data_IF_469610447135
#
_entry.id   IF_469610447135
#
_cell.length_a   1.000
_cell.length_b   1.000
_cell.length_c   1.000
_cell.angle_alpha   90.00
_cell.angle_beta   90.00
_cell.angle_gamma   90.00
#
_symmetry.space_group_name_H-M   'P 1'
#
loop_
_entity.id
_entity.type
_entity.pdbx_description
1 polymer ?
#
# COMPACT_ATOMS: atom_id res chain seq x y z
N UNK A 1 -4.97 7.58 11.43
CA UNK A 1 -5.17 9.05 10.71
C UNK A 1 -3.58 9.75 9.75
N UNK A 2 -4.10 9.70 8.72
CA UNK A 2 -3.01 9.76 7.65
C UNK A 2 -2.33 11.62 7.83
N UNK A 3 -0.93 12.12 8.03
CA UNK A 3 -1.14 13.18 7.97
C UNK A 3 -0.24 13.46 6.99
N UNK A 4 0.45 12.77 5.67
CA UNK A 4 0.88 13.08 4.79
C UNK A 4 -0.34 12.73 3.73
N UNK A 5 -0.54 14.09 2.83
CA UNK A 5 -2.34 14.02 2.11
C UNK A 5 -1.40 13.83 0.71
N UNK A 6 -0.21 13.39 0.46
CA UNK A 6 0.39 12.99 -0.96
C UNK A 6 0.26 12.29 -1.57
N UNK A 7 -0.06 11.55 -2.82
CA UNK A 7 -0.03 10.03 -3.23
C UNK A 7 1.16 9.53 -3.08
N UNK A 8 1.01 8.12 -2.14
CA UNK A 8 1.88 7.25 -1.59
C UNK A 8 1.18 6.13 -1.57
N UNK A 9 1.89 4.97 -0.97
CA UNK A 9 1.59 3.97 -0.30
C UNK A 9 2.00 3.64 1.27
N UNK A 10 1.59 2.66 2.09
CA UNK A 10 1.96 1.63 2.95
C UNK A 10 2.27 0.82 3.45
N UNK A 11 3.27 0.51 4.02
CA UNK A 11 3.90 -0.91 4.40
C UNK A 11 3.21 -0.89 6.08
N UNK A 12 2.35 -1.57 6.48
CA UNK A 12 2.05 -2.16 7.98
C UNK A 12 2.87 -3.00 8.56
N UNK A 13 3.97 -2.67 9.54
CA UNK A 13 4.54 -3.61 10.26
C UNK A 13 3.37 -4.21 11.55
N UNK A 14 2.72 -5.34 11.07
CA UNK A 14 2.33 -6.21 12.02
C UNK A 14 2.66 -6.29 13.62
N UNK A 15 4.13 -6.76 14.12
CA UNK A 15 4.43 -6.26 14.98
C UNK A 15 4.61 -5.11 16.26
N UNK A 16 5.50 -4.06 15.20
CA UNK A 16 4.96 -2.78 15.83
C UNK A 16 4.02 -1.77 16.26
N UNK A 17 3.16 -2.41 15.12
CA UNK A 17 2.10 -1.29 14.68
C UNK A 17 2.57 -0.06 14.13
N UNK A 18 3.87 0.08 13.38
CA UNK A 18 4.23 1.44 12.49
C UNK A 18 3.96 1.05 11.08
N UNK A 19 3.74 2.28 10.84
CA UNK A 19 3.56 2.54 9.20
C UNK A 19 4.77 3.12 8.34
N UNK A 20 4.68 2.72 7.30
CA UNK A 20 5.99 3.38 6.32
C UNK A 20 5.58 3.84 4.98
N UNK A 21 5.65 5.05 4.72
CA UNK A 21 5.44 5.44 3.52
C UNK A 21 6.16 5.57 2.68
N UNK A 22 5.61 4.89 1.45
CA UNK A 22 6.06 3.91 0.39
C UNK A 22 5.60 5.19 -0.88
N UNK A 23 6.88 5.50 -2.01
CA UNK A 23 6.43 5.90 -3.06
C UNK A 23 5.54 5.07 -3.68
N UNK A 24 4.47 5.52 -5.01
CA UNK A 24 4.62 5.06 -6.22
C UNK A 24 4.53 4.37 -7.15
N UNK A 25 5.78 5.26 -7.10
CA UNK A 25 6.74 4.34 -8.42
C UNK A 25 8.03 3.00 -7.61
N UNK A 26 7.60 2.51 -6.35
CA UNK A 26 8.73 1.25 -5.46
C UNK A 26 7.39 0.91 -5.98
N UNK A 27 5.97 0.89 -6.21
CA UNK A 27 4.99 -0.36 -5.93
C UNK A 27 4.50 -0.34 -7.74
N UNK A 28 4.87 -1.70 -8.46
CA UNK A 28 4.32 -1.54 -9.73
C UNK A 28 2.76 -2.32 -10.20
N UNK A 29 1.81 -1.48 -9.58
CA UNK A 29 0.64 -2.52 -9.91
C UNK A 29 0.43 -2.67 -11.47
N UNK A 30 0.63 -3.86 -11.89
CA UNK A 30 0.43 -4.08 -12.79
C UNK A 30 -0.94 -3.59 -14.02
N UNK A 31 -1.76 -4.23 -13.25
CA UNK A 31 -3.45 -3.31 -13.99
C UNK A 31 -4.27 -3.75 -12.78
N UNK A 32 -4.98 -2.41 -12.62
CA UNK A 32 -6.38 -2.60 -12.06
C UNK A 32 -7.59 -3.44 -12.62
N UNK A 33 -8.43 -4.22 -11.59
CA UNK A 33 -9.70 -4.70 -12.85
C UNK A 33 -10.40 -3.62 -13.03
N UNK A 34 -10.72 -4.09 -13.97
CA UNK A 34 -11.82 -3.36 -14.79
C UNK A 34 -13.17 -3.32 -14.39
N UNK A 35 -14.29 -2.49 -13.84
CA UNK A 35 -15.10 -2.52 -13.49
C UNK A 35 -16.25 -1.72 -14.41
N UNK A 36 -17.58 -2.79 -14.88
CA UNK A 36 -18.72 -2.34 -15.49
C UNK A 36 -19.14 -1.43 -14.75
N UNK A 37 -19.31 0.01 -15.37
CA UNK A 37 -19.91 0.96 -14.83
C UNK A 37 -18.93 2.36 -13.98
N UNK A 38 -18.15 1.77 -13.81
CA UNK A 38 -17.52 2.86 -12.65
C UNK A 38 -16.05 2.95 -13.68
N UNK A 39 -15.32 4.06 -13.16
CA UNK A 39 -14.26 4.81 -13.50
C UNK A 39 -13.49 4.30 -11.50
N UNK A 40 -12.16 4.46 -11.93
CA UNK A 40 -11.51 4.15 -11.19
C UNK A 40 -10.71 5.27 -10.83
N UNK A 41 -11.17 6.06 -9.33
CA UNK A 41 -10.91 6.97 -8.90
C UNK A 41 -9.38 6.73 -8.41
N UNK A 42 -8.92 5.89 -7.70
CA UNK A 42 -7.39 5.23 -7.06
C UNK A 42 -7.59 4.40 -6.22
N UNK A 43 -6.09 3.62 -5.94
CA UNK A 43 -6.44 2.58 -5.00
C UNK A 43 -5.43 2.72 -3.76
N UNK A 44 -6.19 2.21 -2.70
CA UNK A 44 -5.11 2.10 -1.74
C UNK A 44 -4.30 1.27 -1.35
N UNK A 45 -3.22 0.55 -1.24
CA UNK A 45 -2.56 -0.52 -1.18
C UNK A 45 -1.87 -0.37 0.20
N UNK A 46 -2.25 -1.73 1.07
CA UNK A 46 -1.99 -1.50 2.73
C UNK A 46 -0.58 -2.96 2.16
N UNK A 47 0.65 -3.03 2.12
CA UNK A 47 1.59 -4.68 2.36
C UNK A 47 1.68 -4.25 4.22
N UNK A 48 1.26 -5.97 4.06
CA UNK A 48 1.56 -6.32 5.93
C UNK A 48 2.65 -7.38 5.83
N UNK A 49 3.85 -7.00 6.79
CA UNK A 49 4.70 -7.32 6.46
C UNK A 49 4.81 -8.35 8.13
N UNK A 50 5.57 -9.37 8.00
CA UNK A 50 6.44 -9.78 9.85
C UNK A 50 7.71 -10.17 9.31
N UNK A 51 8.33 -9.94 10.63
CA UNK A 51 10.15 -10.64 10.43
C UNK A 51 9.83 -11.54 9.97
N UNK A 52 10.98 -12.40 8.93
CA UNK A 52 11.38 -13.87 7.78
C UNK A 52 11.87 -14.44 9.70
N UNK A 53 11.31 -15.59 10.09
CA UNK A 53 12.15 -15.98 10.81
C UNK A 53 13.45 -17.26 10.06
N UNK A 54 14.25 -16.55 10.12
CA UNK A 54 15.30 -17.23 9.63
C UNK A 54 15.67 -18.45 10.63
N UNK A 55 15.97 -19.84 10.12
CA UNK A 55 16.20 -21.12 10.68
C UNK A 55 17.71 -21.02 10.63
#
# INVERSE_FOLDING_TARGET
YDTNTSIHHHIYNVETGELIDVSPEDLGLSELPHLSGFEVEGADVVIRVRRTHSA
#
